data_IF_776504954613
#
_entry.id   IF_776504954613
#
_cell.length_a   1.000
_cell.length_b   1.000
_cell.length_c   1.000
_cell.angle_alpha   90.00
_cell.angle_beta   90.00
_cell.angle_gamma   90.00
#
_symmetry.space_group_name_H-M   'P 1'
#
loop_
_entity.id
_entity.type
_entity.pdbx_description
1 polymer ?
#
# COMPACT_ATOMS: atom_id res chain seq x y z
N UNK A 1 -11.56 23.57 -1.87
CA UNK A 1 -11.62 22.29 -3.46
C UNK A 1 -9.80 21.79 -3.05
N UNK A 2 -8.68 23.18 -3.00
CA UNK A 2 -7.50 22.91 -2.82
C UNK A 2 -6.85 21.81 -1.44
N UNK A 3 -7.20 22.63 -0.44
CA UNK A 3 -7.29 21.80 0.89
C UNK A 3 -7.63 20.27 0.91
N UNK A 4 -8.40 19.89 0.41
CA UNK A 4 -9.02 18.53 0.14
C UNK A 4 -7.72 17.84 -0.21
N UNK A 5 -7.81 18.36 -1.74
CA UNK A 5 -7.09 17.51 -2.51
C UNK A 5 -5.68 17.31 -1.52
N UNK A 6 -4.41 18.61 -1.14
CA UNK A 6 -3.57 18.61 -0.38
C UNK A 6 -3.78 17.25 0.65
N UNK A 7 -5.09 17.10 1.71
CA UNK A 7 -4.99 16.00 2.54
C UNK A 7 -5.14 14.47 1.70
N UNK A 8 -5.66 14.43 0.66
CA UNK A 8 -5.67 13.08 -0.13
C UNK A 8 -4.28 13.09 -0.77
N UNK A 9 -3.74 13.53 -1.04
CA UNK A 9 -2.22 13.55 -1.68
C UNK A 9 -1.32 13.44 -0.39
N UNK A 10 -1.79 13.68 0.76
CA UNK A 10 -0.92 13.40 1.93
C UNK A 10 -1.33 11.93 2.15
N UNK A 11 -2.32 11.55 2.24
CA UNK A 11 -2.87 10.15 2.20
C UNK A 11 -2.47 9.62 1.78
N UNK A 12 -2.50 9.70 0.42
CA UNK A 12 -1.52 8.85 -0.76
C UNK A 12 -0.37 8.35 -0.34
N UNK A 13 0.54 9.72 -0.50
CA UNK A 13 1.98 9.61 -0.05
C UNK A 13 1.96 8.74 1.34
N UNK A 14 1.20 8.90 2.32
CA UNK A 14 1.25 8.08 3.46
C UNK A 14 1.28 6.52 3.23
N UNK A 15 0.25 5.96 2.89
CA UNK A 15 0.21 4.70 2.27
C UNK A 15 0.51 4.26 1.31
N UNK A 16 1.71 4.70 0.34
CA UNK A 16 2.85 4.58 -0.40
C UNK A 16 3.93 3.95 0.33
N UNK A 17 4.25 5.31 1.21
CA UNK A 17 5.54 4.51 2.07
C UNK A 17 5.18 3.52 3.02
N UNK A 18 3.73 3.29 3.79
CA UNK A 18 3.60 2.16 4.53
C UNK A 18 3.72 0.77 3.60
N UNK A 19 3.06 1.17 2.35
CA UNK A 19 3.23 -0.35 1.72
C UNK A 19 4.75 -0.34 1.79
N UNK A 20 5.84 0.79 1.05
CA UNK A 20 6.99 0.12 0.85
C UNK A 20 7.88 -0.21 2.20
N UNK A 21 7.60 0.62 3.46
CA UNK A 21 8.08 0.49 4.79
C UNK A 21 7.86 -1.17 5.02
N UNK A 22 6.32 -1.42 4.67
CA UNK A 22 5.98 -2.68 4.53
C UNK A 22 6.53 -4.21 4.39
N UNK A 23 6.93 -3.73 2.79
CA UNK A 23 7.79 -4.49 2.54
C UNK A 23 9.40 -4.73 2.53
N UNK A 24 10.14 -3.73 2.71
CA UNK A 24 11.32 -3.83 3.06
C UNK A 24 11.81 -4.41 4.57
N UNK A 25 10.65 -3.74 5.80
CA UNK A 25 10.52 -4.39 7.05
C UNK A 25 10.18 -6.26 6.73
N UNK A 26 9.32 -6.51 5.94
CA UNK A 26 9.39 -7.68 5.53
C UNK A 26 10.84 -8.53 5.61
N UNK A 27 11.17 -8.22 4.58
CA UNK A 27 12.64 -8.62 4.19
C UNK A 27 13.82 -8.68 5.38
N UNK A 28 13.65 -8.03 6.74
CA UNK A 28 14.75 -7.50 7.43
C UNK A 28 14.01 -8.21 8.62
N UNK A 29 12.58 -8.11 9.19
CA UNK A 29 12.23 -8.49 10.25
C UNK A 29 11.90 -9.28 10.56
N UNK A 30 11.40 -10.35 11.64
CA UNK A 30 10.81 -11.65 11.52
C UNK A 30 9.07 -10.89 11.90
N UNK A 31 8.07 -11.85 11.36
CA UNK A 31 6.81 -11.56 11.27
C UNK A 31 6.56 -11.38 12.79
N UNK A 32 7.13 -11.95 13.46
CA UNK A 32 6.37 -11.57 15.08
C UNK A 32 6.93 -9.98 15.60
N UNK A 33 7.85 -9.46 14.84
CA UNK A 33 8.09 -7.96 15.55
C UNK A 33 7.12 -6.99 15.16
N UNK A 34 6.89 -6.13 16.45
CA UNK A 34 6.41 -5.39 16.79
C UNK A 34 5.83 -4.16 15.37
N UNK A 35 6.89 -4.01 14.58
CA UNK A 35 6.68 -2.98 13.56
C UNK A 35 6.50 -3.52 12.54
N UNK A 36 6.48 -4.83 11.92
CA UNK A 36 6.20 -5.49 11.27
C UNK A 36 4.75 -5.88 11.66
N UNK A 37 4.34 -6.56 12.23
CA UNK A 37 2.43 -6.58 12.67
C UNK A 37 2.63 -5.45 12.67
N UNK A 38 2.74 -3.97 13.41
CA UNK A 38 1.80 -3.04 12.85
C UNK A 38 1.27 -2.33 11.50
N UNK A 39 2.67 -2.54 10.55
CA UNK A 39 2.53 -2.37 8.97
C UNK A 39 1.60 -3.22 8.40
N UNK A 40 1.85 -5.20 8.63
CA UNK A 40 0.90 -5.86 8.60
C UNK A 40 -0.24 -5.48 8.29
N UNK A 41 -0.75 -4.58 9.28
CA UNK A 41 -2.27 -4.78 10.11
C UNK A 41 -2.81 -2.97 8.86
N UNK A 42 -2.25 -2.14 8.48
CA UNK A 42 -2.87 -1.66 7.43
C UNK A 42 -2.37 -1.97 6.31
N UNK A 43 -1.80 -2.58 5.93
CA UNK A 43 -1.56 -3.25 4.32
C UNK A 43 -2.38 -4.19 4.69
N UNK A 44 -2.15 -5.17 4.61
CA UNK A 44 -3.14 -6.59 4.44
C UNK A 44 -4.55 -6.39 4.51
N UNK A 45 -5.17 -5.99 4.96
CA UNK A 45 -7.20 -5.58 4.64
C UNK A 45 -6.68 -5.38 2.75
N UNK A 46 -5.80 -4.92 2.38
CA UNK A 46 -5.46 -3.95 1.01
C UNK A 46 -4.92 -5.56 0.37
N UNK A 47 -3.89 -5.85 0.99
CA UNK A 47 -3.24 -6.96 -0.32
C UNK A 47 -4.00 -8.40 -0.05
N UNK A 48 -4.59 -8.95 0.82
CA UNK A 48 -5.50 -9.99 1.15
C UNK A 48 -6.17 -10.53 -0.28
N UNK A 49 -7.05 -9.25 -0.77
CA UNK A 49 -7.88 -9.34 -2.18
C UNK A 49 -6.99 -9.37 -3.36
N UNK A 50 -6.01 -8.83 -2.87
CA UNK A 50 -5.15 -8.77 -4.54
C UNK A 50 -4.14 -9.75 -4.32
N UNK A 51 -3.86 -10.91 -3.65
CA UNK A 51 -3.23 -12.10 -3.42
C UNK A 51 -4.22 -12.76 -3.70
N UNK A 52 -5.74 -13.14 -3.86
CA UNK A 52 -6.57 -14.20 -4.24
C UNK A 52 -6.79 -14.00 -5.95
N UNK A 53 -5.97 -12.71 -6.27
CA UNK A 53 -6.31 -12.24 -7.70
C UNK A 53 -4.95 -12.95 -8.67
N UNK A 54 -4.18 -12.54 -7.97
CA UNK A 54 -3.07 -13.06 -8.40
C UNK A 54 -2.42 -14.34 -8.43
N UNK A 55 -1.94 -15.11 -9.37
CA UNK A 55 -1.64 -16.51 -9.47
C UNK A 55 -0.50 -16.93 -8.17
N UNK A 56 -0.35 -17.92 -7.37
CA UNK A 56 0.43 -17.73 -6.41
C UNK A 56 1.60 -18.59 -7.30
N UNK A 57 2.00 -18.72 -8.44
CA UNK A 57 3.24 -18.57 -8.84
C UNK A 57 4.77 -18.15 -9.39
N UNK A 58 5.55 -18.74 -8.22
CA UNK A 58 6.80 -18.12 -7.99
C UNK A 58 7.15 -18.17 -7.02
N UNK A 59 6.77 -18.15 -5.78
CA UNK A 59 7.74 -17.36 -4.49
C UNK A 59 7.74 -16.33 -3.98
N UNK A 60 7.86 -15.00 -5.07
CA UNK A 60 7.55 -13.87 -5.18
C UNK A 60 6.40 -13.39 -4.78
N UNK A 61 5.33 -12.80 -3.91
CA UNK A 61 4.72 -11.98 -3.81
C UNK A 61 4.82 -10.64 -4.43
N UNK A 62 4.09 -10.21 -5.51
CA UNK A 62 3.66 -9.13 -6.51
C UNK A 62 2.65 -8.13 -5.77
N UNK A 63 2.17 -8.65 -4.85
CA UNK A 63 0.49 -7.92 -4.44
C UNK A 63 0.55 -6.81 -3.97
N UNK A 64 2.47 -6.12 -3.03
CA UNK A 64 2.55 -4.92 -2.51
C UNK A 64 2.96 -3.90 -3.58
N UNK A 65 3.20 -4.26 -4.94
CA UNK A 65 3.37 -3.86 -6.30
C UNK A 65 2.32 -3.18 -6.59
N UNK A 66 1.08 -4.16 -6.65
CA UNK A 66 -0.21 -4.24 -7.42
C UNK A 66 -0.75 -2.98 -6.49
N UNK A 67 -0.44 -3.17 -5.41
CA UNK A 67 -1.25 -2.35 -4.18
C UNK A 67 -0.95 -0.72 -4.58
N UNK A 68 0.36 -0.41 -4.58
CA UNK A 68 1.14 0.70 -4.53
C UNK A 68 0.40 1.27 -6.05
N UNK A 69 0.63 0.67 -7.26
CA UNK A 69 -0.12 1.23 -8.43
C UNK A 69 -1.41 1.73 -8.18
N UNK A 70 -2.34 0.73 -7.50
CA UNK A 70 -3.53 0.80 -7.27
C UNK A 70 -3.99 2.50 -6.71
N UNK A 71 -2.70 2.45 -5.36
CA UNK A 71 -3.06 3.55 -4.15
C UNK A 71 -2.84 4.86 -5.22
N UNK A 72 -1.57 4.88 -5.95
CA UNK A 72 -1.11 6.34 -6.75
C UNK A 72 -2.10 6.44 -7.73
N UNK A 73 -2.83 5.37 -8.48
CA UNK A 73 -3.83 5.63 -9.96
C UNK A 73 -4.79 6.29 -8.90
N UNK A 74 -5.35 5.88 -7.38
CA UNK A 74 -6.43 6.42 -7.40
C UNK A 74 -6.47 7.48 -6.52
N UNK A 75 -5.60 7.84 -6.13
CA UNK A 75 -4.86 9.52 -5.55
C UNK A 75 -5.09 9.99 -7.10
N UNK A 76 -3.86 9.91 -7.47
CA UNK A 76 -3.96 10.70 -9.04
C UNK A 76 -5.42 11.26 -9.51
N UNK A 77 -6.17 10.23 -9.81
CA UNK A 77 -7.45 10.25 -10.49
C UNK A 77 -8.31 11.28 -9.41
N UNK A 78 -8.53 10.71 -8.41
CA UNK A 78 -8.98 11.56 -7.30
C UNK A 78 -8.90 13.46 -7.17
N UNK A 79 -7.47 13.32 -7.17
CA UNK A 79 -6.58 14.89 -6.96
C UNK A 79 -7.46 15.58 -8.52
N UNK A 80 -7.22 14.85 -9.27
CA UNK A 80 -7.19 15.41 -10.59
C UNK A 80 -8.60 16.12 -10.95
N UNK A 81 -9.46 15.24 -10.37
CA UNK A 81 -11.15 15.50 -10.18
C UNK A 81 -11.07 16.68 -9.73
N UNK A 82 -10.55 16.75 -8.41
CA UNK A 82 -10.89 18.06 -7.40
C UNK A 82 -10.26 19.38 -7.86
N UNK A 83 -9.50 19.68 -8.67
CA UNK A 83 -8.56 20.11 -9.20
C UNK A 83 -9.03 21.13 -10.28
#
# INVERSE_FOLDING_TARGET
MTSLANAIEIVTRALTLIILADVLVGYFLDAFHPIRQFLDSIVQPFLAPIRKLLPSGGGLDFSPLVLFFLVEMAGTVIVGILV
#
